data_IF_546500506868
#
_entry.id   IF_546500506868
#
_cell.length_a   1.000
_cell.length_b   1.000
_cell.length_c   1.000
_cell.angle_alpha   90.00
_cell.angle_beta   90.00
_cell.angle_gamma   90.00
#
_symmetry.space_group_name_H-M   'P 1'
#
loop_
_entity.id
_entity.type
_entity.pdbx_description
1 polymer ?
#
# COMPACT_ATOMS: atom_id res chain seq x y z
N UNK A 1 -22.09 7.35 11.45
CA UNK A 1 -20.89 6.60 10.43
C UNK A 1 -19.42 5.71 11.16
N UNK A 2 -19.52 4.77 10.75
CA UNK A 2 -18.54 4.16 11.13
C UNK A 2 -16.76 4.83 11.13
N UNK A 3 -16.48 4.46 12.14
CA UNK A 3 -14.74 5.70 12.01
C UNK A 3 -13.71 5.03 11.36
N UNK A 4 -13.71 3.50 10.50
CA UNK A 4 -13.31 2.55 9.97
C UNK A 4 -13.28 3.21 8.24
N UNK A 5 -14.59 3.50 8.68
CA UNK A 5 -15.18 3.54 6.74
C UNK A 5 -14.50 5.24 6.63
N UNK A 6 -14.28 6.40 7.49
CA UNK A 6 -13.86 7.68 7.05
C UNK A 6 -12.66 7.67 6.96
N UNK A 7 -11.69 6.64 7.76
CA UNK A 7 -10.16 6.25 8.03
C UNK A 7 -10.20 5.98 6.64
N UNK A 8 -10.82 4.52 5.57
CA UNK A 8 -10.63 4.17 4.80
C UNK A 8 -10.83 5.01 3.55
N UNK A 9 -11.75 6.02 3.27
CA UNK A 9 -11.64 7.13 2.64
C UNK A 9 -10.85 7.89 2.53
N UNK A 10 -10.28 8.27 3.49
CA UNK A 10 -9.25 9.42 3.67
C UNK A 10 -7.91 8.49 3.11
N UNK A 11 -7.72 7.42 3.30
CA UNK A 11 -6.43 6.28 3.04
C UNK A 11 -6.62 6.17 1.45
N UNK A 12 -7.36 6.36 0.53
CA UNK A 12 -7.62 5.98 -1.28
C UNK A 12 -7.12 7.49 -1.50
N UNK A 13 -7.21 8.47 -0.92
CA UNK A 13 -6.72 9.85 -1.56
C UNK A 13 -5.21 9.70 -1.51
N UNK A 14 -4.42 8.83 -0.63
CA UNK A 14 -2.65 9.56 -0.91
C UNK A 14 -2.60 8.32 -2.31
N UNK A 15 -2.02 8.57 -2.41
CA UNK A 15 -1.11 8.40 -3.82
C UNK A 15 -0.32 6.99 -3.46
N UNK A 16 0.04 7.14 -2.46
CA UNK A 16 1.13 5.66 -1.93
C UNK A 16 0.07 4.35 -1.51
N UNK A 17 -0.74 4.37 -1.19
CA UNK A 17 -1.97 3.74 -0.96
C UNK A 17 -2.45 3.24 -2.15
N UNK A 18 -2.96 4.18 -3.23
CA UNK A 18 -3.10 3.68 -4.71
C UNK A 18 -2.50 2.66 -5.21
N UNK A 19 -0.63 2.83 -5.48
CA UNK A 19 0.07 1.96 -5.50
C UNK A 19 -0.11 0.99 -4.89
N UNK A 20 -0.35 0.94 -3.77
CA UNK A 20 -0.18 -0.34 -3.17
C UNK A 20 -1.21 -1.58 -3.29
N UNK A 21 -2.41 -0.68 -3.58
CA UNK A 21 -4.12 -1.32 -4.30
C UNK A 21 -3.68 -1.68 -5.58
N UNK A 22 -2.55 -1.07 -6.32
CA UNK A 22 -2.35 -2.03 -7.75
C UNK A 22 -1.68 -3.18 -7.89
N UNK A 23 -0.90 -3.28 -6.70
CA UNK A 23 0.24 -4.17 -6.28
C UNK A 23 -0.63 -5.29 -6.24
N UNK A 24 -1.45 -4.96 -5.22
CA UNK A 24 -2.27 -5.96 -4.58
C UNK A 24 -3.27 -6.90 -5.81
N UNK A 25 -3.79 -5.75 -6.44
CA UNK A 25 -4.42 -6.13 -7.69
C UNK A 25 -4.09 -6.91 -8.52
N UNK A 26 -2.67 -6.84 -9.14
CA UNK A 26 -2.33 -7.65 -10.24
C UNK A 26 -1.93 -8.93 -9.29
N UNK A 27 -1.21 -8.90 -8.13
CA UNK A 27 -1.27 -10.15 -7.61
C UNK A 27 -2.20 -11.19 -7.73
N UNK A 28 -3.30 -10.46 -7.17
CA UNK A 28 -4.77 -11.26 -6.86
C UNK A 28 -5.40 -11.69 -8.58
N UNK A 29 -5.38 -10.52 -9.48
CA UNK A 29 -5.64 -11.25 -10.23
C UNK A 29 -4.13 -12.20 -11.40
N UNK A 30 -3.78 -12.42 -10.99
CA UNK A 30 -2.42 -13.66 -11.52
C UNK A 30 -3.02 -14.74 -10.46
N UNK A 31 -3.41 -15.04 -9.59
CA UNK A 31 -4.04 -15.74 -8.49
C UNK A 31 -5.52 -16.49 -9.27
N UNK A 32 -6.06 -15.12 -9.38
CA UNK A 32 -7.99 -15.61 -9.39
C UNK A 32 -7.54 -16.00 -11.24
N UNK A 33 -6.90 -15.53 -11.79
CA UNK A 33 -6.60 -16.12 -13.81
C UNK A 33 -7.31 -14.98 -14.38
N UNK A 34 -7.49 -13.86 -13.98
CA UNK A 34 -8.23 -12.85 -14.50
C UNK A 34 -8.33 -11.87 -13.87
N UNK A 35 -8.65 -10.44 -13.96
CA UNK A 35 -8.66 -9.31 -13.91
C UNK A 35 -9.97 -9.15 -12.60
N UNK A 36 -9.31 -8.86 -11.41
CA UNK A 36 -10.86 -8.55 -9.93
C UNK A 36 -11.22 -7.39 -10.20
N UNK A 37 -10.54 -6.37 -10.69
CA UNK A 37 -10.85 -5.07 -10.82
C UNK A 37 -10.24 -4.35 -9.72
N UNK A 38 -10.33 -2.90 -9.46
CA UNK A 38 -9.98 -1.97 -8.96
C UNK A 38 -10.62 -1.82 -6.92
N UNK A 39 -12.07 -2.18 -7.15
CA UNK A 39 -12.91 -2.26 -6.39
C UNK A 39 -12.78 -3.12 -5.80
N UNK A 40 -13.16 -4.64 -6.28
CA UNK A 40 -12.77 -5.35 -5.43
C UNK A 40 -10.83 -5.21 -4.64
N UNK A 41 -10.03 -5.09 -5.19
CA UNK A 41 -9.00 -5.31 -4.76
C UNK A 41 -8.71 -4.31 -3.65
N UNK A 42 -9.33 -3.21 -3.65
CA UNK A 42 -9.21 -2.09 -2.71
C UNK A 42 -9.83 -2.30 -1.78
N UNK A 43 -11.23 -2.85 -1.96
CA UNK A 43 -12.26 -3.41 -0.72
C UNK A 43 -10.98 -4.38 0.56
N UNK A 44 -10.56 -5.53 -0.40
CA UNK A 44 -9.69 -6.86 0.10
C UNK A 44 -8.64 -5.76 0.79
N UNK A 45 -8.02 -5.15 0.32
CA UNK A 45 -6.74 -4.55 0.67
C UNK A 45 -7.12 -3.69 2.33
N UNK A 46 -8.03 -2.92 1.72
CA UNK A 46 -8.79 -1.70 3.05
C UNK A 46 -9.03 -2.80 4.29
N UNK A 47 -9.30 -3.72 3.90
CA UNK A 47 -9.55 -4.41 5.11
C UNK A 47 -8.91 -5.40 5.81
N UNK A 48 -7.79 -5.88 5.18
CA UNK A 48 -6.45 -6.56 5.40
C UNK A 48 -4.98 -6.10 5.68
N UNK A 49 -4.61 -5.28 4.93
CA UNK A 49 -3.73 -4.52 4.96
C UNK A 49 -3.35 -3.06 5.57
N UNK A 50 -4.53 -2.22 5.31
CA UNK A 50 -4.41 -0.75 5.31
C UNK A 50 -4.22 -0.91 6.86
N UNK A 51 -3.93 -1.31 7.79
CA UNK A 51 -3.76 -1.50 9.34
C UNK A 51 -2.51 -0.82 9.37
N UNK A 52 -1.60 -2.39 8.67
CA UNK A 52 -0.49 -2.62 8.93
C UNK A 52 0.02 -1.15 8.34
N UNK A 53 0.06 -0.63 7.36
CA UNK A 53 0.26 0.56 6.24
C UNK A 53 0.17 1.80 6.82
N UNK A 54 -0.60 1.96 7.86
CA UNK A 54 -0.85 3.05 8.82
C UNK A 54 0.31 3.14 9.67
N UNK A 55 0.11 1.71 10.28
CA UNK A 55 1.39 1.71 11.41
C UNK A 55 2.90 1.96 10.96
N UNK A 56 2.99 1.64 9.88
CA UNK A 56 4.79 1.84 9.37
C UNK A 56 4.72 2.84 9.04
N UNK A 57 3.36 3.63 8.17
CA UNK A 57 3.67 4.95 7.04
C UNK A 57 3.04 6.53 8.22
N UNK A 58 2.54 6.09 9.13
CA UNK A 58 1.92 7.09 9.45
C UNK A 58 1.89 6.79 11.07
N UNK A 59 2.89 6.65 11.47
CA UNK A 59 2.91 6.50 13.33
C UNK A 59 2.47 7.36 14.20
N UNK A 60 2.20 8.47 13.45
CA UNK A 60 1.45 9.38 15.04
C UNK A 60 -0.36 9.42 14.36
N UNK A 61 -0.78 8.45 13.53
CA UNK A 61 -1.97 9.00 13.72
C UNK A 61 -2.62 7.39 14.44
N UNK A 62 -1.74 6.30 14.63
CA UNK A 62 -2.34 5.02 15.09
C UNK A 62 -1.70 5.02 16.78
N UNK A 63 -3.47 4.72 17.42
CA UNK A 63 -2.85 4.50 18.79
C UNK A 63 -1.89 3.17 18.48
N UNK A 64 -0.91 2.77 19.83
CA UNK A 64 -0.41 1.59 19.34
C UNK A 64 -1.08 1.25 20.13
N UNK A 65 -1.90 0.02 19.34
CA UNK A 65 -2.24 -1.55 19.86
C UNK A 65 -1.47 -2.49 19.19
N UNK A 66 -0.70 -2.51 20.71
CA UNK A 66 0.31 -3.76 20.27
C UNK A 66 -0.10 -5.01 19.69
N UNK A 67 0.66 -5.29 18.70
CA UNK A 67 0.87 -6.70 17.52
C UNK A 67 2.07 -7.35 17.08
N UNK A 68 2.72 -7.65 17.42
CA UNK A 68 4.46 -8.18 17.19
C UNK A 68 4.47 -9.02 16.48
N UNK A 69 5.66 -8.76 15.42
CA UNK A 69 6.37 -9.95 14.11
C UNK A 69 5.75 -9.63 12.54
N UNK A 70 6.08 -8.35 12.28
CA UNK A 70 6.38 -8.39 10.74
C UNK A 70 7.84 -7.47 10.57
N UNK A 71 8.60 -7.02 11.66
CA UNK A 71 9.74 -6.48 11.39
C UNK A 71 10.64 -7.56 11.19
N UNK A 72 10.99 -8.00 9.74
CA UNK A 72 12.05 -8.55 9.23
C UNK A 72 11.86 -9.13 7.90
N UNK A 73 12.13 -8.38 7.41
CA UNK A 73 12.55 -8.72 5.43
C UNK A 73 11.15 -7.82 4.57
N UNK A 74 11.82 -6.32 4.80
CA UNK A 74 11.12 -5.50 3.60
C UNK A 74 13.01 -5.13 3.36
N UNK A 75 13.38 -5.43 2.19
CA UNK A 75 14.78 -4.70 1.57
C UNK A 75 14.04 -3.50 1.19
N UNK A 76 15.06 -2.46 1.60
CA UNK A 76 14.47 -1.12 1.32
C UNK A 76 15.16 -0.92 0.03
N UNK A 77 14.86 -0.45 -0.84
CA UNK A 77 15.12 -0.78 -2.23
C UNK A 77 14.82 1.25 -2.75
N UNK A 78 15.51 1.98 -1.79
CA UNK A 78 15.74 3.38 -2.50
C UNK A 78 17.12 3.20 -3.64
N UNK A 79 16.08 2.85 -4.71
CA UNK A 79 17.28 3.31 -6.33
C UNK A 79 17.46 4.64 -6.61
N UNK A 80 18.29 5.08 -6.65
CA UNK A 80 19.00 6.67 -7.08
C UNK A 80 18.33 6.54 -8.25
N UNK A 81 17.21 7.46 -8.68
CA UNK A 81 17.04 7.89 -10.01
C UNK A 81 18.43 8.21 -10.73
N UNK A 82 18.85 7.54 -11.35
CA UNK A 82 20.02 7.39 -12.33
C UNK A 82 20.06 8.84 -13.16
N UNK A 83 19.68 10.29 -13.23
CA UNK A 83 20.16 10.80 -14.62
C UNK A 83 20.80 10.04 -15.61
N UNK A 84 20.13 9.94 -16.46
CA UNK A 84 20.88 9.79 -18.01
C UNK A 84 21.15 10.98 -18.81
N UNK A 85 22.56 11.98 -18.26
CA UNK A 85 23.05 13.01 -19.16
C UNK A 85 23.77 12.44 -20.15
N UNK A 86 22.90 11.92 -21.28
CA UNK A 86 23.37 12.17 -22.72
C UNK A 86 24.61 12.76 -23.32
N UNK A 87 25.50 12.66 -23.11
CA UNK A 87 26.34 14.16 -23.49
C UNK A 87 26.51 13.49 -24.97
N UNK A 88 26.02 14.16 -26.11
CA UNK A 88 26.54 14.02 -27.49
C UNK A 88 27.85 14.56 -27.60
N UNK A 89 28.83 14.40 -28.63
CA UNK A 89 29.80 15.29 -29.06
C UNK A 89 31.22 15.18 -28.38
#
# INVERSE_FOLDING_TARGET
MNKKAMENKSLLKDRRVIEEIKRHLWIESEKAGHDIGFDQASADWLEHFSKAWMQYHMPNKTPSTHQNNYSKNIPSKTQPIKSKSNKFI
#
